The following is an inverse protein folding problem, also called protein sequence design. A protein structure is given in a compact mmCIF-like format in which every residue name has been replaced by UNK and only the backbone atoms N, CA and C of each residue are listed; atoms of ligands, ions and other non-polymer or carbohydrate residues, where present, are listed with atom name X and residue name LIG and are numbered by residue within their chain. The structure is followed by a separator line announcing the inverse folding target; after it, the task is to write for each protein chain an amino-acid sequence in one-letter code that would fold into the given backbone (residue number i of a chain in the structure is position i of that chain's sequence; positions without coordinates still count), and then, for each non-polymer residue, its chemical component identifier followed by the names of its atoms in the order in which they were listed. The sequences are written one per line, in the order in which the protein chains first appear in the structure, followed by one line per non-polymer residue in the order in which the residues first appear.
data_IF_079159793396
#
_entry.id   IF_079159793396
#
_cell.length_a   1.000
_cell.length_b   1.000
_cell.length_c   1.000
_cell.angle_alpha   90.00
_cell.angle_beta   90.00
_cell.angle_gamma   90.00
#
_symmetry.space_group_name_H-M   'P 1'
#
loop_
_entity.id
_entity.type
_entity.pdbx_description
1 polymer ?
#
# COMPACT_ATOMS: atom_id res chain seq x y z
N UNK A 1 1.22 24.03 -4.57
CA UNK A 1 -0.50 22.98 -5.03
C UNK A 1 -0.52 22.84 -3.70
N UNK A 2 -2.29 22.94 -3.82
CA UNK A 2 -3.06 22.45 -2.58
C UNK A 2 -3.09 21.43 -2.96
N UNK A 3 -2.80 20.47 -1.54
CA UNK A 3 -3.41 18.76 -1.31
C UNK A 3 -4.61 18.25 -1.83
N UNK A 4 -5.00 17.45 -2.36
CA UNK A 4 -5.95 16.49 -2.72
C UNK A 4 -6.70 16.62 -1.47
N UNK A 5 -6.01 15.97 -0.32
CA UNK A 5 -6.48 15.82 1.20
C UNK A 5 -5.21 16.28 2.27
N UNK A 6 -6.09 16.44 3.13
CA UNK A 6 -4.99 16.80 4.46
C UNK A 6 -5.73 16.45 5.50
N UNK A 7 -5.26 15.56 6.50
CA UNK A 7 -5.94 15.26 7.28
C UNK A 7 -4.57 15.68 8.96
N UNK A 8 -5.85 16.09 9.49
CA UNK A 8 -5.30 16.80 11.10
C UNK A 8 -6.47 16.78 12.21
N UNK A 9 -5.39 15.75 13.08
CA UNK A 9 -4.95 15.09 14.50
C UNK A 9 -6.44 14.43 14.50
N UNK A 10 -6.42 13.59 13.49
CA UNK A 10 -7.61 12.34 13.23
C UNK A 10 -7.01 11.22 14.36
N UNK A 11 -8.66 11.45 14.95
CA UNK A 11 -8.73 10.06 15.85
C UNK A 11 -9.86 9.28 16.05
N UNK A 12 -9.88 7.89 15.63
CA UNK A 12 -10.93 7.21 15.55
C UNK A 12 -10.72 5.96 16.14
N UNK A 13 -11.53 5.08 16.85
CA UNK A 13 -11.89 4.40 17.36
C UNK A 13 -13.38 3.20 17.46
N UNK A 14 -13.03 2.37 17.37
CA UNK A 14 -14.46 1.21 17.30
C UNK A 14 -14.58 0.50 18.46
N UNK A 15 -15.62 0.92 19.27
CA UNK A 15 -16.21 -0.05 20.11
C UNK A 15 -15.04 0.16 21.49
N UNK A 16 -14.32 1.60 21.56
CA UNK A 16 -13.72 1.65 22.60
C UNK A 16 -12.25 1.58 22.07
N UNK A 17 -11.96 0.40 21.17
CA UNK A 17 -10.51 0.38 20.59
C UNK A 17 -9.99 1.30 19.37
N UNK A 18 -8.44 1.99 19.80
CA UNK A 18 -8.27 2.73 18.94
C UNK A 18 -7.96 2.49 17.68
N UNK A 19 -8.74 2.93 16.65
CA UNK A 19 -8.25 2.56 15.48
C UNK A 19 -7.40 3.46 14.22
N UNK A 20 -7.25 4.58 14.74
CA UNK A 20 -6.27 5.43 14.04
C UNK A 20 -6.53 6.48 14.86
N UNK A 21 -4.84 6.85 15.02
CA UNK A 21 -4.51 8.39 15.41
C UNK A 21 -3.40 9.02 15.00
N UNK A 22 -3.59 9.94 13.74
CA UNK A 22 -2.46 10.22 12.75
C UNK A 22 -2.33 11.84 13.17
N UNK A 23 -1.71 12.47 13.12
CA UNK A 23 -1.35 13.69 14.09
C UNK A 23 -1.41 14.75 12.62
N UNK A 24 -0.83 14.07 11.58
CA UNK A 24 -1.25 15.12 10.23
C UNK A 24 -0.43 14.15 9.01
N UNK A 25 -1.35 14.25 7.90
CA UNK A 25 -0.79 13.36 6.55
C UNK A 25 -1.53 14.08 5.30
N UNK A 26 -0.62 14.36 3.81
CA UNK A 26 -1.34 15.21 2.92
C UNK A 26 -0.65 14.20 2.02
N UNK A 27 -1.56 14.47 0.96
CA UNK A 27 -1.82 13.27 -0.57
C UNK A 27 -1.89 14.53 -1.39
N UNK A 28 -0.84 14.87 -2.53
CA UNK A 28 -0.75 15.45 -3.61
C UNK A 28 -1.89 15.18 -4.60
N UNK A 29 -2.17 15.67 -5.67
CA UNK A 29 -3.38 15.42 -6.49
C UNK A 29 -2.48 14.99 -7.69
N UNK A 30 -3.21 14.18 -8.59
CA UNK A 30 -2.51 13.54 -9.35
C UNK A 30 -1.66 12.11 -9.03
N UNK A 31 -1.61 12.48 -7.80
CA UNK A 31 -0.01 11.18 -7.13
C UNK A 31 -0.36 10.05 -7.03
N UNK A 32 0.59 8.92 -6.93
CA UNK A 32 -0.24 7.19 -6.52
C UNK A 32 0.67 7.37 -4.87
N UNK A 33 0.17 7.19 -4.29
CA UNK A 33 0.42 7.36 -2.35
C UNK A 33 0.25 5.48 -1.96
N UNK A 34 1.24 4.88 -1.49
CA UNK A 34 1.23 3.65 -1.26
C UNK A 34 0.75 3.77 0.31
N UNK A 35 -0.34 2.92 0.78
CA UNK A 35 -0.44 2.78 2.69
C UNK A 35 0.05 1.51 2.65
N UNK A 36 1.14 0.82 3.34
CA UNK A 36 1.15 -0.13 3.95
C UNK A 36 1.36 -0.96 5.28
N UNK A 37 0.99 -2.00 5.65
CA UNK A 37 0.85 -1.92 7.11
C UNK A 37 0.39 -3.38 7.33
N UNK A 38 0.33 -3.93 8.47
CA UNK A 38 -0.11 -5.26 9.16
C UNK A 38 -1.66 -5.19 8.62
N UNK A 39 -1.97 -6.64 8.69
CA UNK A 39 -4.10 -6.70 9.03
C UNK A 39 -3.97 -5.94 10.53
N UNK A 40 -4.90 -4.80 10.42
CA UNK A 40 -5.73 -4.53 11.95
C UNK A 40 -4.90 -3.50 11.93
N UNK A 41 -4.31 -2.59 11.10
CA UNK A 41 -3.26 -1.71 11.34
C UNK A 41 -3.92 -0.30 11.17
N UNK A 42 -5.29 -0.27 11.07
CA UNK A 42 -6.36 0.80 10.48
C UNK A 42 -6.30 0.75 8.91
N UNK A 43 -6.08 0.26 7.74
CA UNK A 43 -5.51 0.91 6.43
C UNK A 43 -7.01 0.88 5.77
N UNK A 44 -8.06 0.05 5.84
CA UNK A 44 -9.22 0.06 5.10
C UNK A 44 -10.32 1.14 6.18
N UNK A 45 -10.15 1.42 7.60
CA UNK A 45 -10.20 2.12 8.00
C UNK A 45 -10.33 3.52 7.29
N UNK A 46 -9.06 4.20 7.57
CA UNK A 46 -8.72 5.24 6.77
C UNK A 46 -9.23 5.34 5.92
N UNK A 47 -9.17 4.63 4.55
CA UNK A 47 -9.18 4.75 2.95
C UNK A 47 -10.95 4.95 2.74
N UNK A 48 -12.24 4.46 4.34
CA UNK A 48 -13.37 4.87 4.15
C UNK A 48 -13.57 5.60 4.90
N UNK A 49 -12.59 6.65 5.62
CA UNK A 49 -12.63 8.08 5.85
C UNK A 49 -11.97 8.89 4.82
N UNK A 50 -11.04 8.51 4.19
CA UNK A 50 -10.76 9.19 2.62
C UNK A 50 -12.12 9.27 1.77
N UNK A 51 -12.75 7.85 1.63
CA UNK A 51 -13.64 8.04 0.84
C UNK A 51 -15.53 8.91 1.55
N UNK A 52 -14.83 9.33 2.32
CA UNK A 52 -15.89 10.37 3.38
C UNK A 52 -17.31 9.07 3.26
N UNK A 53 -17.07 7.70 3.65
CA UNK A 53 -18.11 6.91 4.05
C UNK A 53 -17.95 7.14 5.53
N UNK A 54 -17.08 7.37 6.44
CA UNK A 54 -16.92 6.91 7.66
C UNK A 54 -16.21 8.49 7.87
N UNK A 55 -17.26 9.00 9.42
CA UNK A 55 -16.43 10.33 10.45
C UNK A 55 -15.45 9.92 11.13
N UNK A 56 -14.56 10.64 11.07
CA UNK A 56 -13.17 10.62 12.37
C UNK A 56 -14.22 10.78 13.62
N UNK A 57 -13.80 10.60 14.87
CA UNK A 57 -14.59 11.07 16.08
C UNK A 57 -13.91 12.11 16.93
N UNK A 58 -12.79 12.27 16.38
CA UNK A 58 -11.75 13.92 16.26
C UNK A 58 -11.05 14.24 15.19
N UNK A 59 -10.29 15.39 14.97
CA UNK A 59 -10.05 16.03 13.74
C UNK A 59 -10.27 16.22 12.75
N UNK A 60 -9.81 16.28 11.55
CA UNK A 60 -10.66 16.49 10.30
C UNK A 60 -9.60 16.05 9.24
N UNK A 61 -10.52 16.02 8.22
CA UNK A 61 -10.02 15.47 6.81
C UNK A 61 -10.60 16.24 6.18
N UNK A 62 -9.86 17.50 5.31
CA UNK A 62 -9.72 18.48 4.06
C UNK A 62 -9.81 17.88 3.17
N UNK A 63 -10.64 18.08 1.92
CA UNK A 63 -10.26 17.78 0.66
C UNK A 63 -10.46 18.91 -0.11
N UNK A 64 -9.78 18.78 -0.71
CA UNK A 64 -9.20 20.68 -1.47
C UNK A 64 -8.72 21.46 -0.43
N UNK A 65 -8.48 21.58 0.52
CA UNK A 65 -8.45 22.48 1.32
C UNK A 65 -9.99 22.81 2.21
N UNK A 66 -11.36 21.82 1.49
CA UNK A 66 -12.45 22.43 2.46
C UNK A 66 -12.82 20.97 2.90
N UNK A 67 -13.73 21.03 4.31
CA UNK A 67 -14.06 20.24 5.30
C UNK A 67 -15.15 19.55 4.42
N UNK A 68 -15.27 18.10 4.63
CA UNK A 68 -16.60 17.42 3.85
C UNK A 68 -17.08 16.65 4.96
N UNK A 69 -18.70 16.48 4.99
CA UNK A 69 -19.17 15.55 5.23
C UNK A 69 -19.32 14.33 5.03
N UNK A 70 -19.37 13.29 5.77
CA UNK A 70 -19.82 11.74 4.65
C UNK A 70 -21.15 12.15 3.85
N UNK A 71 -20.59 11.37 2.66
CA UNK A 71 -21.66 11.40 1.74
C UNK A 71 -22.41 12.84 1.19
N UNK A 72 -21.61 13.62 1.53
CA UNK A 72 -21.89 15.14 1.16
C UNK A 72 -21.37 15.21 -0.80
N UNK A 73 -22.30 16.17 -1.68
CA UNK A 73 -22.31 15.73 -3.20
C UNK A 73 -21.21 16.09 -3.64
N UNK A 74 -20.53 17.29 -2.86
CA UNK A 74 -19.22 17.55 -3.25
C UNK A 74 -17.94 16.53 -3.18
N UNK A 75 -18.37 15.74 -2.59
CA UNK A 75 -16.91 14.80 -2.50
C UNK A 75 -17.34 13.09 -3.04
N UNK A 76 -18.97 13.26 -2.82
CA UNK A 76 -18.86 11.55 -3.06
C UNK A 76 -19.15 10.99 -4.76
N UNK A 77 -19.07 12.11 -5.68
CA UNK A 77 -19.03 11.83 -7.10
C UNK A 77 -17.40 11.89 -7.67
N UNK A 78 -16.45 12.41 -6.70
CA UNK A 78 -14.89 13.03 -7.08
C UNK A 78 -14.44 11.97 -6.57
N UNK A 79 -14.23 10.93 -5.39
CA UNK A 79 -13.86 9.78 -4.42
C UNK A 79 -14.77 8.43 -4.75
N UNK A 80 -14.09 7.69 -4.74
CA UNK A 80 -14.82 6.24 -5.13
C UNK A 80 -13.46 5.14 -4.39
N UNK A 81 -14.36 4.30 -3.50
CA UNK A 81 -13.78 2.92 -2.89
C UNK A 81 -13.69 1.70 -3.58
N UNK A 82 -12.48 0.74 -4.26
CA UNK A 82 -12.70 -0.34 -3.78
C UNK A 82 -12.46 -1.20 -2.81
N UNK A 83 -12.87 -1.98 -2.55
CA UNK A 83 -12.69 -2.55 -1.18
C UNK A 83 -12.03 -4.24 -1.35
N UNK A 84 -11.36 -4.20 -0.53
CA UNK A 84 -10.69 -5.70 -0.46
C UNK A 84 -11.56 -7.00 -1.21
N UNK A 85 -12.83 -7.07 -0.71
CA UNK A 85 -14.02 -7.71 -1.10
C UNK A 85 -14.95 -7.30 -2.34
N UNK A 86 -14.56 -7.59 -3.52
CA UNK A 86 -15.67 -7.05 -4.61
C UNK A 86 -16.87 -6.99 -4.07
N UNK A 87 -17.64 -5.54 -3.91
CA UNK A 87 -19.15 -5.48 -3.57
C UNK A 87 -20.07 -5.84 -5.10
N UNK A 88 -20.66 -6.62 -5.65
CA UNK A 88 -21.66 -6.59 -6.60
C UNK A 88 -23.04 -6.31 -6.00
N UNK A 89 -23.95 -5.80 -6.62
CA UNK A 89 -25.35 -5.42 -6.76
C UNK A 89 -25.64 -7.01 -7.06
N UNK A 90 -26.73 -7.38 -6.56
CA UNK A 90 -27.88 -8.93 -7.06
C UNK A 90 -28.24 -8.51 -8.60
N UNK A 91 -27.50 -7.84 -9.52
CA UNK A 91 -27.65 -7.15 -10.81
C UNK A 91 -26.92 -8.01 -11.74
N UNK A 92 -27.49 -7.74 -13.10
CA UNK A 92 -26.06 -8.21 -14.24
C UNK A 92 -24.85 -7.18 -13.68
N UNK A 93 -23.85 -7.59 -14.41
CA UNK A 93 -22.65 -6.82 -14.65
C UNK A 93 -23.01 -5.64 -15.35
N UNK A 94 -23.93 -5.25 -16.24
CA UNK A 94 -24.25 -4.04 -16.86
C UNK A 94 -24.97 -2.98 -16.09
N UNK A 95 -25.65 -3.68 -15.53
CA UNK A 95 -26.21 -2.87 -13.95
C UNK A 95 -25.15 -2.68 -13.46
N UNK A 96 -24.60 -3.15 -12.99
CA UNK A 96 -23.60 -3.04 -12.06
C UNK A 96 -22.65 -1.95 -12.19
N UNK A 97 -22.10 -1.84 -13.21
CA UNK A 97 -21.46 -1.01 -13.99
C UNK A 97 -21.76 0.74 -14.08
N UNK A 98 -22.90 0.29 -14.61
CA UNK A 98 -23.89 1.79 -15.02
C UNK A 98 -24.27 2.65 -14.06
N UNK A 99 -24.71 1.94 -12.72
CA UNK A 99 -25.23 2.25 -11.57
C UNK A 99 -24.60 3.71 -11.19
N UNK A 100 -23.64 3.88 -11.23
CA UNK A 100 -23.18 4.76 -10.58
C UNK A 100 -23.16 6.02 -11.07
N UNK A 101 -23.40 5.90 -13.02
CA UNK A 101 -23.79 6.95 -14.23
C UNK A 101 -25.40 7.48 -13.81
N UNK A 102 -25.97 6.29 -13.24
CA UNK A 102 -27.53 6.61 -13.17
C UNK A 102 -27.49 7.65 -12.30
N UNK A 103 -27.17 6.78 -11.11
CA UNK A 103 -26.93 7.93 -9.78
C UNK A 103 -26.44 9.52 -10.00
N UNK A 104 -25.67 9.78 -10.89
CA UNK A 104 -25.23 11.06 -11.41
C UNK A 104 -26.92 11.50 -12.36
N UNK A 105 -27.45 11.12 -12.90
CA UNK A 105 -27.92 11.00 -14.32
C UNK A 105 -27.71 11.18 -15.48
N UNK A 106 -26.02 10.88 -15.88
CA UNK A 106 -25.70 10.88 -16.85
C UNK A 106 -26.00 9.53 -17.37
N UNK A 107 -27.01 9.37 -17.96
CA UNK A 107 -27.19 8.02 -19.25
C UNK A 107 -27.03 8.32 -20.07
N UNK A 108 -26.27 9.16 -21.23
CA UNK A 108 -25.86 9.06 -21.94
C UNK A 108 -24.59 8.39 -22.99
N UNK A 109 -25.27 6.80 -23.77
CA UNK A 109 -24.80 6.37 -24.10
C UNK A 109 -24.19 5.17 -23.43
N UNK A 110 -24.85 4.70 -22.29
CA UNK A 110 -24.86 3.69 -21.36
C UNK A 110 -23.86 2.18 -21.99
N UNK A 111 -24.35 1.84 -23.11
CA UNK A 111 -24.00 0.75 -23.33
C UNK A 111 -22.53 0.81 -24.22
N UNK A 112 -22.18 1.55 -24.73
CA UNK A 112 -20.74 1.92 -25.44
C UNK A 112 -19.40 2.54 -24.17
N UNK A 113 -20.35 3.21 -23.06
CA UNK A 113 -19.47 3.44 -21.89
C UNK A 113 -19.00 2.17 -21.02
N UNK A 114 -20.34 1.56 -20.82
CA UNK A 114 -20.07 0.17 -20.19
C UNK A 114 -18.97 -0.51 -20.58
N UNK A 115 -19.18 -0.93 -22.07
CA UNK A 115 -18.19 -1.62 -23.14
C UNK A 115 -16.77 -1.67 -23.12
N UNK A 116 -16.42 0.13 -23.02
CA UNK A 116 -15.02 0.82 -23.00
C UNK A 116 -14.74 0.71 -21.25
N UNK A 117 -15.48 0.49 -20.25
CA UNK A 117 -15.14 0.34 -18.82
C UNK A 117 -14.58 -1.16 -18.62
N UNK A 118 -15.44 -2.36 -19.11
CA UNK A 118 -14.85 -3.38 -19.34
C UNK A 118 -13.97 -3.79 -20.19
N UNK A 119 -13.57 -3.28 -21.19
CA UNK A 119 -12.82 -3.30 -22.06
C UNK A 119 -11.22 -2.93 -21.35
N UNK A 120 -11.38 -1.55 -20.44
CA UNK A 120 -9.82 -1.43 -19.59
C UNK A 120 -10.12 -2.72 -18.85
N UNK A 121 -10.32 -2.83 -18.10
CA UNK A 121 -10.27 -4.16 -16.92
C UNK A 121 -9.93 -5.76 -17.68
N UNK A 122 -10.36 -5.74 -19.17
CA UNK A 122 -9.97 -6.81 -20.22
C UNK A 122 -11.07 -7.86 -20.23
N UNK A 123 -12.63 -7.29 -19.75
CA UNK A 123 -13.11 -8.24 -19.87
C UNK A 123 -14.72 -7.68 -21.41
N UNK A 124 -14.45 -8.50 -22.36
CA UNK A 124 -15.29 -8.61 -23.89
C UNK A 124 -16.70 -8.06 -22.96
N UNK A 125 -17.36 -7.05 -23.28
CA UNK A 125 -18.89 -6.79 -23.20
C UNK A 125 -19.79 -7.65 -23.85
N UNK A 126 -19.45 -7.76 -24.90
CA UNK A 126 -20.64 -8.90 -24.94
C UNK A 126 -20.66 -10.46 -24.85
N UNK A 127 -19.54 -10.40 -24.04
CA UNK A 127 -19.48 -12.21 -23.32
C UNK A 127 -20.45 -11.45 -21.99
N UNK A 128 -19.81 -10.30 -21.47
CA UNK A 128 -20.14 -9.66 -19.51
C UNK A 128 -21.53 -9.29 -19.26
N UNK A 129 -21.85 -8.49 -20.54
CA UNK A 129 -23.46 -7.75 -19.79
C UNK A 129 -24.14 -8.40 -19.37
N UNK A 130 -24.84 -9.54 -19.78
CA UNK A 130 -25.59 -10.16 -19.26
C UNK A 130 -25.50 -11.02 -17.98
N UNK A 131 -23.96 -11.44 -17.75
CA UNK A 131 -23.59 -12.11 -16.78
C UNK A 131 -23.95 -11.65 -15.08
N UNK A 132 -24.61 -12.49 -14.33
CA UNK A 132 -25.05 -12.10 -12.96
C UNK A 132 -24.00 -11.93 -12.20
N UNK A 133 -24.00 -11.03 -11.31
CA UNK A 133 -23.29 -10.92 -10.35
C UNK A 133 -22.56 -12.54 -9.73
N UNK A 134 -23.67 -13.46 -9.18
CA UNK A 134 -22.50 -14.88 -9.09
C UNK A 134 -22.29 -15.41 -10.25
N UNK A 135 -22.06 -15.26 -11.50
CA UNK A 135 -21.53 -16.23 -12.53
C UNK A 135 -20.36 -15.40 -12.77
N UNK A 136 -19.87 -14.88 -12.13
CA UNK A 136 -18.42 -14.24 -11.92
C UNK A 136 -17.53 -15.00 -11.01
N UNK A 137 -16.36 -15.49 -11.24
CA UNK A 137 -15.08 -15.62 -10.55
C UNK A 137 -14.62 -14.58 -9.80
N UNK A 138 -13.61 -15.03 -9.01
CA UNK A 138 -13.44 -14.11 -7.86
C UNK A 138 -12.59 -12.85 -8.63
N UNK A 139 -11.54 -13.37 -9.84
CA UNK A 139 -11.12 -12.10 -10.75
C UNK A 139 -12.11 -11.26 -11.24
N UNK A 140 -13.15 -12.05 -11.89
CA UNK A 140 -13.67 -11.24 -12.75
C UNK A 140 -15.00 -10.33 -11.91
N UNK A 141 -15.01 -10.56 -10.68
CA UNK A 141 -16.21 -9.90 -9.89
C UNK A 141 -15.10 -8.58 -9.28
N UNK A 142 -13.74 -8.68 -8.88
CA UNK A 142 -12.97 -7.93 -8.61
C UNK A 142 -12.43 -6.42 -9.37
N UNK A 143 -12.87 -7.35 -11.27
CA UNK A 143 -12.11 -6.64 -12.28
C UNK A 143 -13.56 -5.57 -12.75
N UNK A 144 -14.82 -6.63 -12.53
CA UNK A 144 -16.31 -6.00 -12.55
C UNK A 144 -16.12 -4.33 -11.53
N UNK A 145 -15.87 -4.89 -10.55
CA UNK A 145 -15.70 -4.36 -9.48
C UNK A 145 -15.17 -2.78 -9.45
N UNK A 146 -13.83 -3.10 -10.08
CA UNK A 146 -13.11 -1.68 -10.40
C UNK A 146 -13.71 -1.01 -11.59
N UNK A 147 -13.85 -1.93 -12.44
CA UNK A 147 -14.55 -1.36 -14.20
C UNK A 147 -15.90 -0.26 -13.80
N UNK A 148 -16.91 -0.77 -12.85
CA UNK A 148 -17.75 0.47 -12.07
C UNK A 148 -17.21 1.19 -11.53
N UNK A 149 -15.88 1.45 -10.90
CA UNK A 149 -15.69 3.02 -10.14
C UNK A 149 -14.62 3.83 -11.34
N UNK A 150 -14.07 3.04 -12.48
CA UNK A 150 -13.15 3.90 -13.04
C UNK A 150 -14.20 4.20 -14.37
N UNK A 151 -15.44 3.77 -14.72
CA UNK A 151 -16.45 4.48 -15.55
C UNK A 151 -16.83 6.22 -15.01
N UNK A 152 -16.84 5.80 -13.80
CA UNK A 152 -17.32 7.21 -13.52
C UNK A 152 -15.81 8.63 -13.67
N UNK A 153 -14.90 8.11 -13.83
CA UNK A 153 -13.71 9.12 -13.85
C UNK A 153 -13.00 9.43 -12.51
N UNK A 154 -13.21 8.79 -11.76
CA UNK A 154 -13.15 9.30 -10.33
C UNK A 154 -11.75 10.17 -10.35
N UNK A 155 -11.80 11.69 -9.46
CA UNK A 155 -10.78 12.67 -9.02
C UNK A 155 -10.02 11.73 -7.88
N UNK A 156 -10.35 10.83 -7.35
CA UNK A 156 -9.57 10.20 -6.61
C UNK A 156 -10.14 8.54 -6.29
N UNK A 157 -9.14 7.73 -6.60
CA UNK A 157 -9.81 6.09 -6.68
C UNK A 157 -9.21 5.62 -5.37
N UNK A 158 -9.58 5.26 -4.36
CA UNK A 158 -8.61 4.42 -3.22
C UNK A 158 -9.25 3.08 -3.75
N UNK A 159 -8.24 2.26 -3.14
CA UNK A 159 -8.10 0.63 -3.72
C UNK A 159 -7.52 0.15 -2.20
N UNK A 160 -8.43 -0.77 -1.99
CA UNK A 160 -7.78 -1.82 -0.20
C UNK A 160 -7.39 -2.63 -0.65
N UNK A 161 -6.67 -3.42 -0.65
CA UNK A 161 -6.42 -4.73 -1.17
C UNK A 161 -6.36 -4.99 -2.70
N UNK A 162 -6.33 -4.54 -3.41
CA UNK A 162 -7.17 -4.77 -4.62
C UNK A 162 -6.60 -5.75 -5.53
N UNK A 163 -5.16 -6.39 -5.20
CA UNK A 163 -5.05 -7.62 -5.85
C UNK A 163 -5.17 -8.93 -4.93
N UNK A 164 -5.43 -8.70 -3.93
CA UNK A 164 -5.43 -9.86 -2.60
C UNK A 164 -6.54 -11.00 -3.24
N UNK A 165 -5.95 -12.26 -3.31
CA UNK A 165 -7.08 -13.35 -3.35
C UNK A 165 -7.69 -13.39 -4.78
N UNK A 166 -7.16 -12.87 -5.96
CA UNK A 166 -7.27 -13.15 -6.71
C UNK A 166 -5.78 -14.10 -7.51
N UNK A 167 -6.11 -14.24 -8.96
CA UNK A 167 -5.00 -14.90 -10.18
C UNK A 167 -4.02 -13.75 -9.88
N UNK A 168 -3.05 -14.93 -10.52
CA UNK A 168 -1.61 -13.38 -11.28
C UNK A 168 -2.05 -12.78 -12.47
N UNK A 169 -2.88 -13.10 -13.10
CA UNK A 169 -3.30 -12.43 -14.82
C UNK A 169 -4.13 -11.49 -14.29
N UNK A 170 -5.41 -11.69 -13.59
CA UNK A 170 -6.19 -10.53 -12.58
C UNK A 170 -5.42 -9.24 -11.91
N UNK A 171 -4.69 -9.95 -11.04
CA UNK A 171 -3.90 -9.11 -10.41
C UNK A 171 -3.09 -8.37 -11.38
N UNK A 172 -2.54 -9.09 -12.50
CA UNK A 172 -1.77 -8.10 -13.55
C UNK A 172 -2.49 -6.75 -14.36
N UNK A 173 -3.96 -7.07 -14.85
CA UNK A 173 -4.76 -6.22 -15.72
C UNK A 173 -5.07 -5.21 -14.43
N UNK A 174 -5.13 -5.28 -13.02
CA UNK A 174 -5.72 -3.99 -11.95
C UNK A 174 -4.89 -3.69 -11.88
N UNK A 175 -3.70 -3.56 -12.17
CA UNK A 175 -2.56 -2.97 -11.84
C UNK A 175 -2.31 -2.10 -13.11
N UNK A 176 -2.06 -2.84 -14.17
CA UNK A 176 -2.12 -2.05 -15.36
C UNK A 176 -2.93 -0.95 -15.54
N UNK A 177 -4.48 -1.06 -15.14
CA UNK A 177 -5.76 -0.33 -15.26
C UNK A 177 -5.88 0.28 -14.45
N UNK A 178 -5.34 0.41 -13.39
CA UNK A 178 -5.23 2.08 -12.15
C UNK A 178 -3.92 2.51 -12.84
N UNK A 179 -2.59 2.08 -12.93
CA UNK A 179 -1.70 2.96 -13.87
C UNK A 179 -2.41 3.92 -14.89
N UNK A 180 -3.00 2.81 -16.10
CA UNK A 180 -3.51 4.04 -17.30
C UNK A 180 -4.52 4.64 -16.61
N UNK A 181 -5.53 4.91 -15.48
CA UNK A 181 -6.48 5.85 -14.85
C UNK A 181 -5.60 6.88 -14.68
N UNK A 182 -4.59 6.85 -13.82
CA UNK A 182 -3.75 8.07 -13.65
C UNK A 182 -3.03 8.54 -14.47
N UNK A 183 -2.51 7.86 -15.14
CA UNK A 183 -1.69 8.38 -16.44
C UNK A 183 -2.64 8.89 -17.50
N UNK A 184 -3.67 8.73 -17.79
CA UNK A 184 -4.63 9.26 -19.16
C UNK A 184 -5.71 10.51 -18.44
N UNK A 185 -6.32 9.97 -16.60
CA UNK A 185 -7.16 11.11 -16.17
C UNK A 185 -6.87 11.79 -15.15
N UNK A 186 -4.90 12.21 -14.40
CA UNK A 186 -4.82 12.36 -13.71
C UNK A 186 -5.39 12.07 -12.36
N UNK A 187 -6.15 10.96 -12.45
CA UNK A 187 -6.70 10.33 -11.26
C UNK A 187 -5.32 9.84 -9.90
N UNK A 188 -6.04 10.39 -8.62
CA UNK A 188 -4.96 10.47 -7.40
C UNK A 188 -5.55 9.26 -7.16
N UNK A 189 -4.41 8.39 -7.29
CA UNK A 189 -4.45 6.71 -6.42
C UNK A 189 -3.86 6.82 -5.06
N UNK A 190 -4.57 6.17 -4.17
CA UNK A 190 -4.30 5.36 -2.76
C UNK A 190 -4.75 4.55 -2.87
N UNK A 191 -3.08 3.23 -2.45
CA UNK A 191 -3.48 2.19 -2.46
C UNK A 191 -2.97 1.64 -1.15
N UNK A 192 -4.00 1.07 -0.42
CA UNK A 192 -3.43 0.08 0.71
C UNK A 192 -3.27 -1.41 0.31
N UNK A 193 -2.21 -2.02 0.43
CA UNK A 193 -1.56 -3.30 0.20
C UNK A 193 -0.37 -4.00 1.40
N UNK A 194 -0.70 -5.29 1.18
CA UNK A 194 0.54 -5.56 1.82
C UNK A 194 1.69 -6.14 0.92
N UNK A 195 0.90 -6.09 -0.85
CA UNK A 195 1.92 -6.26 -1.54
C UNK A 195 2.55 -5.03 -1.63
N UNK A 196 4.22 -4.76 -0.68
CA UNK A 196 5.36 -3.63 -0.44
C UNK A 196 5.48 -3.79 -1.70
N UNK A 197 5.86 -4.63 -2.09
CA UNK A 197 7.09 -5.03 -3.45
C UNK A 197 6.23 -3.95 -4.48
N UNK A 198 4.82 -4.21 -4.97
CA UNK A 198 4.01 -3.28 -5.87
C UNK A 198 4.13 -2.04 -5.65
N UNK A 199 3.63 -1.49 -4.60
CA UNK A 199 3.81 -0.44 -3.98
C UNK A 199 5.54 0.28 -4.24
N UNK A 200 6.21 -0.27 -3.66
CA UNK A 200 7.34 0.74 -4.01
C UNK A 200 7.55 0.63 -5.47
N UNK A 201 7.41 -0.51 -6.30
CA UNK A 201 7.58 0.07 -7.99
C UNK A 201 7.07 1.18 -8.47
N UNK A 202 5.87 1.19 -8.11
CA UNK A 202 4.59 2.77 -8.41
C UNK A 202 4.55 3.46 -7.87
N UNK A 203 4.60 3.48 -6.85
CA UNK A 203 4.06 4.99 -5.87
C UNK A 203 5.23 5.94 -5.32
N UNK A 204 4.81 7.16 -5.79
CA UNK A 204 5.82 8.21 -5.47
C UNK A 204 5.80 8.45 -4.19
N UNK A 205 5.07 8.00 -3.43
CA UNK A 205 4.99 7.89 -1.48
C UNK A 205 4.65 6.73 -1.39
N UNK A 206 5.64 5.94 -0.23
CA UNK A 206 4.30 4.62 0.17
C UNK A 206 4.82 5.16 1.85
N UNK A 207 3.77 5.18 2.66
CA UNK A 207 3.53 5.51 3.82
C UNK A 207 3.21 4.13 5.04
N UNK A 208 3.69 4.35 6.19
CA UNK A 208 3.47 2.63 6.61
C UNK A 208 2.85 3.06 7.65
N UNK A 209 1.50 2.51 8.08
CA UNK A 209 0.49 2.50 9.20
C UNK A 209 0.79 1.23 9.75
N UNK A 210 0.97 1.72 11.56
CA UNK A 210 0.85 0.42 11.84
C UNK A 210 0.17 1.26 13.51
N UNK A 211 -0.92 0.20 13.52
CA UNK A 211 -1.58 0.64 15.09
C UNK A 211 -2.13 2.02 15.29
N UNK A 212 -2.90 2.46 13.85
CA UNK A 212 -3.66 3.61 13.56
C UNK A 212 -2.63 4.55 13.23
N UNK A 213 -1.27 4.74 13.64
CA UNK A 213 -0.65 5.74 13.15
C UNK A 213 0.91 5.10 12.31
N UNK A 214 1.34 6.85 11.23
CA UNK A 214 1.87 7.05 10.64
C UNK A 214 3.39 6.68 11.09
N UNK A 215 4.18 5.74 10.15
CA UNK A 215 5.76 6.01 10.60
C UNK A 215 6.45 6.44 9.28
N UNK A 216 7.05 7.12 8.99
CA UNK A 216 7.67 7.36 8.39
C UNK A 216 7.58 7.05 6.72
N UNK A 217 8.01 7.60 5.42
CA UNK A 217 8.04 7.59 4.59
C UNK A 217 8.91 7.10 4.00
N UNK A 218 8.67 5.99 2.65
CA UNK A 218 10.10 5.16 2.12
C UNK A 218 10.28 3.81 2.78
N UNK A 219 11.29 3.06 1.80
CA UNK A 219 11.12 2.02 1.87
C UNK A 219 12.62 2.02 3.51
N UNK A 220 12.10 1.51 4.46
CA UNK A 220 12.44 0.76 6.09
C UNK A 220 12.29 -0.60 6.47
N UNK A 221 13.42 -0.85 7.08
CA UNK A 221 13.68 -2.26 7.74
C UNK A 221 12.54 -2.15 8.98
N UNK A 222 11.33 -2.90 8.80
CA UNK A 222 10.89 -3.32 10.02
C UNK A 222 10.62 -4.55 10.74
N UNK A 223 11.49 -4.31 11.50
CA UNK A 223 11.65 -6.05 12.98
C UNK A 223 10.43 -5.87 13.97
N UNK A 224 9.91 -6.99 14.15
CA UNK A 224 8.78 -7.39 14.65
C UNK A 224 9.71 -7.98 15.98
N UNK A 225 8.88 -7.95 17.41
CA UNK A 225 9.01 -9.04 18.58
C UNK A 225 8.44 -10.21 17.92
N UNK A 226 8.65 -11.52 18.80
CA UNK A 226 9.30 -11.17 20.38
C UNK A 226 10.74 -10.95 20.24
N UNK A 227 10.93 -10.20 21.23
CA UNK A 227 12.61 -9.86 21.57
C UNK A 227 12.77 -10.66 22.58
N UNK A 228 13.93 -11.45 22.76
CA UNK A 228 14.55 -11.97 23.30
C UNK A 228 15.86 -11.55 24.28
N UNK A 229 16.47 -11.56 25.18
CA UNK A 229 17.63 -11.20 25.96
C UNK A 229 18.08 -12.63 26.60
N UNK A 230 19.17 -13.01 25.36
CA UNK A 230 20.06 -14.48 25.82
C UNK A 230 20.94 -14.09 26.85
N UNK A 231 21.25 -13.10 26.75
CA UNK A 231 22.48 -12.24 28.38
C UNK A 231 21.92 -11.13 28.61
N UNK A 232 22.15 -10.87 29.68
CA UNK A 232 22.46 -9.29 30.34
C UNK A 232 22.46 -8.09 29.44
N UNK A 233 21.79 -7.28 29.15
CA UNK A 233 22.00 -6.28 28.06
C UNK A 233 21.95 -6.73 26.17
N UNK A 234 21.93 -7.79 26.41
CA UNK A 234 21.72 -8.38 24.84
C UNK A 234 20.32 -8.54 24.34
N UNK A 235 19.87 -7.72 23.74
CA UNK A 235 18.18 -8.08 23.09
C UNK A 235 18.87 -8.45 21.95
N UNK A 236 17.79 -9.72 21.04
CA UNK A 236 17.46 -10.21 19.93
C UNK A 236 16.40 -10.31 19.41
N UNK A 237 15.81 -10.48 18.07
CA UNK A 237 15.74 -11.19 17.35
C UNK A 237 15.77 -12.62 16.68
N UNK A 238 15.25 -13.71 17.20
CA UNK A 238 15.39 -14.92 16.34
C UNK A 238 14.63 -14.99 15.00
N UNK A 239 15.83 -15.87 14.10
CA UNK A 239 15.35 -16.24 13.21
C UNK A 239 14.72 -17.34 12.77
N UNK A 240 14.11 -18.22 11.75
CA UNK A 240 13.95 -19.23 11.55
C UNK A 240 15.02 -19.92 11.66
N UNK A 241 16.02 -19.43 10.91
CA UNK A 241 17.18 -20.76 10.60
C UNK A 241 18.12 -20.64 11.53
N UNK A 242 18.23 -19.93 12.79
CA UNK A 242 18.73 -19.67 13.92
C UNK A 242 19.68 -18.24 14.41
N UNK A 243 19.47 -18.16 13.66
CA UNK A 243 20.13 -16.61 13.28
C UNK A 243 19.51 -15.25 13.92
N UNK A 244 20.48 -14.53 14.91
CA UNK A 244 19.47 -13.74 15.42
C UNK A 244 19.94 -12.26 14.98
N UNK A 245 18.65 -11.36 15.00
CA UNK A 245 19.00 -10.22 14.70
C UNK A 245 19.33 -8.77 16.35
N UNK A 246 20.16 -8.43 16.41
CA UNK A 246 21.16 -7.93 17.90
C UNK A 246 20.11 -6.58 17.64
N UNK A 247 19.67 -6.11 18.66
CA UNK A 247 18.43 -4.97 18.83
C UNK A 247 19.48 -3.84 20.12
N UNK A 248 18.94 -2.84 19.99
CA UNK A 248 19.28 -2.00 21.92
C UNK A 248 17.98 -3.22 22.27
N UNK A 249 18.13 -2.25 23.57
CA UNK A 249 16.72 -2.88 24.53
C UNK A 249 16.11 -2.03 24.17
N UNK A 250 14.75 -3.14 24.12
CA UNK A 250 13.32 -2.78 23.49
C UNK A 250 12.66 -2.09 24.40
N UNK A 251 11.74 -0.73 24.13
CA UNK A 251 11.16 0.20 25.41
C UNK A 251 9.88 -0.74 25.69
N UNK A 252 9.44 -1.81 25.19
CA UNK A 252 8.28 -2.74 24.85
C UNK A 252 8.67 -3.73 24.64
N UNK A 253 7.46 -4.89 25.06
CA UNK A 253 7.32 -6.14 24.50
C UNK A 253 7.37 -6.14 23.01
N UNK A 254 6.12 -5.05 22.39
CA UNK A 254 5.54 -5.02 21.30
C UNK A 254 6.49 -3.62 20.32
N UNK A 255 7.23 -3.56 20.85
CA UNK A 255 8.31 -2.20 20.00
C UNK A 255 8.51 -2.91 18.75
N UNK A 256 8.69 -2.06 17.80
CA UNK A 256 8.97 -2.34 16.54
C UNK A 256 10.09 -1.90 16.26
N UNK A 257 11.43 -2.54 16.25
CA UNK A 257 13.09 -1.77 15.33
C UNK A 257 12.52 -1.72 13.88
N UNK A 258 13.69 -0.30 13.99
CA UNK A 258 13.56 -0.33 12.28
C UNK A 258 14.68 0.28 12.23
N UNK A 259 15.27 -0.11 11.29
CA UNK A 259 16.62 0.59 10.52
C UNK A 259 16.34 0.49 9.24
N UNK A 260 17.33 1.97 8.77
CA UNK A 260 16.83 2.75 7.84
C UNK A 260 17.77 1.95 6.69
N UNK A 261 17.72 1.39 5.67
CA UNK A 261 18.49 0.47 4.64
C UNK A 261 19.63 1.42 4.18
N UNK A 262 20.13 2.62 4.39
CA UNK A 262 20.59 3.61 4.05
C UNK A 262 22.14 2.78 4.78
N UNK A 263 21.90 2.50 6.32
CA UNK A 263 22.90 1.73 7.17
C UNK A 263 23.06 0.46 7.42
N UNK A 264 22.17 -0.36 6.30
CA UNK A 264 22.66 -1.46 5.64
C UNK A 264 23.55 -2.04 4.79
N UNK A 265 24.79 -2.31 5.62
CA UNK A 265 26.06 -2.27 4.66
C UNK A 265 26.09 -3.73 4.28
N UNK A 266 26.78 -3.74 3.21
CA UNK A 266 27.79 -4.74 2.68
C UNK A 266 29.03 -4.62 3.16
N UNK A 267 28.92 -4.74 4.41
CA UNK A 267 30.39 -5.32 5.36
C UNK A 267 31.12 -6.79 5.76
N UNK A 268 32.19 -6.66 5.36
CA UNK A 268 32.47 -7.79 6.58
C UNK A 268 33.48 -7.33 7.77
N UNK A 269 32.95 -6.22 8.39
CA UNK A 269 33.70 -5.75 9.80
C UNK A 269 32.44 -6.53 10.80
N UNK A 270 33.78 -6.98 11.68
CA UNK A 270 33.54 -7.66 12.98
C UNK A 270 32.53 -7.24 14.19
N UNK A 271 32.80 -5.33 13.88
CA UNK A 271 32.29 -5.05 15.05
C UNK A 271 30.55 -4.83 15.07
N UNK A 272 30.20 -5.17 13.75
CA UNK A 272 29.01 -4.58 13.34
C UNK A 272 28.09 -5.97 13.49
N UNK A 273 26.51 -5.26 13.94
CA UNK A 273 25.68 -6.58 14.15
C UNK A 273 25.75 -6.91 12.39
N UNK A 274 25.40 -8.78 12.39
CA UNK A 274 25.73 -9.07 11.18
C UNK A 274 24.14 -9.59 10.78
N UNK A 275 23.89 -10.19 9.48
CA UNK A 275 22.88 -10.82 9.29
C UNK A 275 23.14 -11.37 7.22
N UNK A 276 23.07 -12.47 7.46
CA UNK A 276 23.15 -13.29 6.28
C UNK A 276 22.11 -13.70 5.89
N UNK A 277 21.85 -13.25 4.60
CA UNK A 277 20.50 -13.57 3.58
C UNK A 277 20.82 -13.86 1.98
N UNK A 278 20.11 -13.94 1.51
CA UNK A 278 20.10 -14.80 -0.13
C UNK A 278 19.34 -13.29 -1.18
N UNK A 279 20.73 -12.56 -2.08
CA UNK A 279 19.42 -11.73 -2.68
C UNK A 279 18.59 -11.96 -3.56
N UNK A 280 17.66 -11.52 -3.37
CA UNK A 280 16.57 -12.06 -3.78
C UNK A 280 15.87 -11.10 -5.13
N UNK A 281 16.45 -9.79 -4.98
CA UNK A 281 16.03 -8.84 -6.18
C UNK A 281 16.92 -7.57 -5.71
N UNK A 282 17.60 -6.94 -7.20
CA UNK A 282 18.22 -5.87 -7.42
C UNK A 282 16.99 -4.80 -7.95
N UNK A 283 17.02 -3.61 -7.69
CA UNK A 283 15.86 -2.56 -7.86
C UNK A 283 16.60 -1.41 -8.24
N UNK A 284 16.99 -1.09 -9.40
CA UNK A 284 17.31 0.78 -9.66
C UNK A 284 16.06 1.50 -9.63
N UNK A 285 16.28 2.69 -8.51
CA UNK A 285 15.81 3.66 -8.22
C UNK A 285 16.19 4.22 -9.10
N UNK A 286 14.67 4.83 -9.79
CA UNK A 286 14.70 5.76 -11.02
C UNK A 286 15.35 7.44 -10.45
N UNK A 287 14.92 7.83 -9.32
CA UNK A 287 15.22 9.71 -8.98
C UNK A 287 16.42 9.56 -8.32
N UNK A 288 16.89 8.45 -7.37
CA UNK A 288 18.48 8.50 -6.71
C UNK A 288 19.21 7.62 -7.43
N UNK A 289 18.96 7.10 -8.72
CA UNK A 289 20.02 6.00 -9.37
C UNK A 289 20.73 5.02 -8.34
N UNK A 290 20.57 4.79 -7.00
CA UNK A 290 20.59 3.77 -6.10
C UNK A 290 20.12 2.67 -6.23
N UNK A 291 20.81 1.27 -5.71
CA UNK A 291 20.90 0.04 -6.02
C UNK A 291 19.73 0.02 -4.80
N UNK A 292 18.79 -0.56 -4.87
CA UNK A 292 17.93 -1.35 -3.83
C UNK A 292 18.13 -2.85 -4.02
N UNK A 293 18.83 -3.59 -2.77
CA UNK A 293 19.13 -4.65 -2.60
C UNK A 293 17.98 -5.12 -1.78
N UNK A 294 17.15 -6.40 -2.09
CA UNK A 294 16.35 -6.58 -1.26
C UNK A 294 17.30 -8.30 -0.93
N UNK A 295 17.29 -8.83 0.62
CA UNK A 295 17.86 -9.96 1.18
C UNK A 295 17.22 -10.80 1.78
N UNK A 296 16.51 -11.86 1.63
CA UNK A 296 15.67 -12.76 2.39
C UNK A 296 17.03 -13.16 3.46
N UNK A 297 16.76 -12.89 4.88
CA UNK A 297 17.52 -13.98 5.79
C UNK A 297 16.00 -14.50 6.63
N UNK A 298 16.14 -15.85 6.04
CA UNK A 298 15.07 -16.75 6.65
C UNK A 298 13.82 -16.24 6.55
N UNK A 299 12.97 -15.68 7.23
CA UNK A 299 11.67 -15.20 7.27
C UNK A 299 11.20 -13.64 6.85
N UNK A 300 12.44 -12.98 7.26
CA UNK A 300 12.56 -11.70 7.43
C UNK A 300 13.37 -11.18 5.70
N UNK A 301 12.66 -10.32 5.51
CA UNK A 301 12.70 -9.27 4.18
C UNK A 301 13.88 -8.19 5.08
N UNK A 302 14.82 -8.45 4.37
CA UNK A 302 15.81 -7.21 4.69
C UNK A 302 16.48 -6.13 3.60
N UNK A 303 15.77 -5.17 3.21
CA UNK A 303 16.47 -4.11 2.70
C UNK A 303 17.53 -3.62 3.05
N UNK A 304 18.68 -3.45 1.86
CA UNK A 304 19.88 -2.41 1.61
C UNK A 304 20.24 -1.10 0.62
N UNK A 305 20.51 -0.08 1.02
CA UNK A 305 21.06 0.92 0.04
C UNK A 305 21.86 1.09 -0.61
N UNK A 306 22.39 0.91 -1.60
CA UNK A 306 24.07 0.89 -2.49
C UNK A 306 23.98 1.84 -3.54
N UNK A 307 24.57 3.36 -3.01
CA UNK A 307 25.38 4.04 -4.10
C UNK A 307 25.65 3.69 -5.23
N UNK A 308 25.27 4.60 -6.46
CA UNK A 308 26.42 3.82 -7.32
C UNK A 308 27.52 3.96 -7.11
N UNK A 309 28.11 4.80 -6.75
CA UNK A 309 29.66 4.64 -6.04
C UNK A 309 30.25 3.56 -5.85
N UNK A 310 29.58 2.86 -4.90
CA UNK A 310 29.65 1.75 -4.69
C UNK A 310 29.34 0.54 -5.11
N UNK A 311 28.18 0.76 -5.52
CA UNK A 311 27.96 -0.85 -6.86
C UNK A 311 29.05 -1.65 -7.42
N UNK A 312 30.07 -0.95 -8.29
CA UNK A 312 31.08 -0.96 -8.94
C UNK A 312 31.82 -2.08 -7.77
N UNK A 313 31.90 -1.52 -6.77
CA UNK A 313 32.72 -2.42 -5.84
C UNK A 313 32.39 -3.58 -5.80
N UNK A 314 31.07 -4.35 -6.04
CA UNK A 314 30.29 -5.32 -5.69
C UNK A 314 29.94 -5.93 -6.69
N UNK A 315 29.66 -7.65 -7.34
CA UNK A 315 29.05 -7.80 -8.22
C UNK A 315 27.93 -8.46 -7.66
N UNK A 316 26.97 -8.65 -7.72
CA UNK A 316 25.57 -8.66 -7.08
C UNK A 316 24.82 -9.28 -8.11
N UNK A 317 23.74 -10.36 -8.00
CA UNK A 317 23.30 -11.24 -8.91
C UNK A 317 22.28 -11.52 -7.94
N UNK A 318 20.67 -12.00 -8.22
CA UNK A 318 19.58 -12.75 -7.73
C UNK A 318 19.99 -14.39 -7.05
N UNK A 319 20.07 -14.85 -5.70
CA UNK A 319 20.33 -16.29 -5.66
C UNK A 319 21.88 -16.12 -5.07
N UNK A 320 22.12 -14.88 -4.96
CA UNK A 320 23.98 -14.88 -4.14
C UNK A 320 23.67 -14.45 -2.61
N UNK A 321 24.26 -15.14 -1.75
CA UNK A 321 24.29 -15.56 -0.53
C UNK A 321 25.61 -14.16 0.07
N UNK A 322 24.52 -12.99 0.58
CA UNK A 322 25.64 -12.00 1.02
C UNK A 322 25.27 -11.85 2.51
N UNK A 323 26.81 -10.70 2.93
CA UNK A 323 26.32 -10.42 4.23
C UNK A 323 26.22 -8.49 4.98
N UNK A 324 24.97 -8.39 5.56
CA UNK A 324 24.83 -7.45 5.57
C UNK A 324 25.06 -6.59 7.05
N UNK A 325 25.96 -5.68 7.65
CA UNK A 325 25.98 -4.82 8.70
C UNK A 325 25.46 -4.03 8.99
N UNK A 326 25.26 -3.34 10.41
CA UNK A 326 24.19 -2.39 10.74
C UNK A 326 24.94 -1.97 12.22
N UNK A 327 24.72 -0.67 12.98
CA UNK A 327 25.36 -0.62 14.07
C UNK A 327 24.12 -0.45 15.40
N UNK A 328 23.91 -0.94 16.09
CA UNK A 328 22.77 -0.75 17.00
C UNK A 328 22.32 0.34 17.34
N UNK A 329 23.70 1.42 17.43
CA UNK A 329 22.59 2.87 16.98
C UNK A 329 21.74 3.18 15.83
N UNK A 330 22.05 2.52 15.13
CA UNK A 330 20.99 2.44 13.30
C UNK A 330 19.72 2.25 14.08
N UNK A 331 19.45 1.64 14.98
CA UNK A 331 18.37 0.74 15.37
C UNK A 331 17.56 1.87 16.08
N UNK A 332 16.08 2.19 15.69
CA UNK A 332 14.93 3.14 16.26
C UNK A 332 14.12 2.17 16.50
N UNK A 333 13.49 3.18 17.59
CA UNK A 333 12.31 2.07 18.31
C UNK A 333 11.01 2.84 17.95
N UNK A 334 9.98 1.98 17.63
CA UNK A 334 8.36 2.39 17.68
C UNK A 334 7.75 1.55 18.61
#
# INVERSE_FOLDING_TARGET
MKNIYQIQNLQHHYNGHPALDIDSFSIQPGTITGIIGPNGSGKSTLLKMLAFIDKPRKGNILFKGESAEPFAENVRFQTTLLSQEPYLMKRSVFKNISYGLELRRDTHDLPNRVNDALSLVGLPGNDFFHRKWYELSGGEAQRVALASRLILKPEVLLLDEPTASIDAASAQIIKDTVLLAQNKWGTTLVIASHDWEWLYDICEHVAHLFRGRFFGTGRQNFIFGPWWEPAPGKWVKKLQDGQSLEVPCPPSKDAIAIINPENMLLSTDKKACTIQGTVTRLVLEKHTREIIIIVQAANQAITARLSPKNAHRYTLHPGQKIRLSYLLEDVTWY
#
